data_IF_158358441321
#
_entry.id   IF_158358441321
#
_cell.length_a   1.000
_cell.length_b   1.000
_cell.length_c   1.000
_cell.angle_alpha   90.00
_cell.angle_beta   90.00
_cell.angle_gamma   90.00
#
_symmetry.space_group_name_H-M   'P 1'
#
loop_
_entity.id
_entity.type
_entity.pdbx_description
1 polymer ?
#
# COMPACT_ATOMS: atom_id res chain seq x y z
N UNK A 1 -13.52 -34.37 6.20
CA UNK A 1 -15.01 -34.19 7.44
C UNK A 1 -15.50 -32.91 7.07
N UNK A 2 -16.80 -32.93 6.48
CA UNK A 2 -17.72 -31.99 6.97
C UNK A 2 -17.49 -31.44 8.19
N UNK A 3 -17.19 -29.88 8.33
CA UNK A 3 -17.24 -29.21 9.74
C UNK A 3 -18.42 -28.49 9.94
N UNK A 4 -19.15 -29.23 11.08
CA UNK A 4 -20.69 -29.08 11.71
C UNK A 4 -20.73 -27.30 11.92
N UNK A 5 -21.36 -26.72 11.47
CA UNK A 5 -21.82 -25.46 11.35
C UNK A 5 -22.40 -25.48 12.39
N UNK A 6 -21.96 -24.19 12.91
CA UNK A 6 -22.11 -23.31 14.64
C UNK A 6 -24.04 -22.53 14.34
N UNK A 7 -24.38 -22.67 14.95
CA UNK A 7 -25.92 -21.85 15.40
C UNK A 7 -25.52 -20.76 14.97
N UNK A 8 -24.37 -20.17 14.97
CA UNK A 8 -23.76 -18.97 14.73
C UNK A 8 -24.13 -18.52 13.54
N UNK A 9 -22.76 -19.98 12.79
CA UNK A 9 -22.62 -19.65 11.54
C UNK A 9 -24.32 -19.83 10.62
N UNK A 10 -25.27 -20.56 11.03
CA UNK A 10 -26.61 -20.51 10.38
C UNK A 10 -27.23 -19.26 10.48
N UNK A 11 -27.15 -18.84 11.37
CA UNK A 11 -28.03 -17.60 12.31
C UNK A 11 -27.42 -16.32 11.00
N UNK A 12 -26.23 -16.17 10.68
CA UNK A 12 -25.43 -15.42 9.82
C UNK A 12 -25.49 -15.38 8.49
N UNK A 13 -25.52 -17.08 8.18
CA UNK A 13 -26.35 -17.30 6.44
C UNK A 13 -27.72 -16.77 6.50
N UNK A 14 -28.62 -16.80 7.66
CA UNK A 14 -29.90 -16.26 6.97
C UNK A 14 -29.70 -15.11 7.07
N UNK A 15 -29.12 -13.89 7.25
CA UNK A 15 -28.90 -12.59 7.69
C UNK A 15 -29.75 -11.72 6.08
N UNK A 16 -30.59 -11.08 6.59
CA UNK A 16 -31.22 -10.55 5.27
C UNK A 16 -30.49 -9.05 4.30
N UNK A 17 -29.30 -8.95 4.96
CA UNK A 17 -28.52 -7.97 4.06
C UNK A 17 -27.39 -8.50 4.34
N UNK A 18 -26.08 -8.23 2.91
CA UNK A 18 -24.64 -8.13 2.88
C UNK A 18 -24.09 -6.64 3.70
N UNK A 19 -23.53 -6.42 4.46
CA UNK A 19 -22.87 -4.92 4.18
C UNK A 19 -21.78 -4.62 3.42
N UNK A 20 -21.29 -3.29 3.27
CA UNK A 20 -20.24 -2.78 2.53
C UNK A 20 -18.82 -3.32 3.23
N UNK A 21 -18.85 -3.77 3.94
CA UNK A 21 -17.84 -4.05 4.93
C UNK A 21 -17.59 -6.20 4.40
N UNK A 22 -18.10 -6.62 4.45
CA UNK A 22 -18.20 -8.34 4.02
C UNK A 22 -18.52 -8.29 2.57
N UNK A 23 -18.72 -7.24 2.06
CA UNK A 23 -18.36 -7.28 0.59
C UNK A 23 -17.25 -7.08 -0.24
N UNK A 24 -16.72 -6.08 0.52
CA UNK A 24 -14.70 -5.74 0.70
C UNK A 24 -14.39 -6.81 1.03
N UNK A 25 -14.39 -7.51 2.08
CA UNK A 25 -13.53 -8.56 2.58
C UNK A 25 -13.69 -9.77 1.75
N UNK A 26 -14.63 -10.44 1.21
CA UNK A 26 -15.42 -11.01 -0.04
C UNK A 26 -14.25 -10.88 -1.17
N UNK A 27 -15.00 -9.47 -1.81
CA UNK A 27 -13.67 -9.05 -3.07
C UNK A 27 -12.57 -9.69 -2.89
N UNK A 28 -11.63 -8.98 -1.50
CA UNK A 28 -10.14 -9.06 -1.36
C UNK A 28 -9.85 -10.34 -1.09
N UNK A 29 -10.97 -11.26 -0.57
CA UNK A 29 -10.51 -12.75 0.01
C UNK A 29 -10.33 -13.85 -1.54
N UNK A 30 -11.23 -13.33 -2.44
CA UNK A 30 -11.17 -13.69 -3.75
C UNK A 30 -9.98 -13.59 -4.64
N UNK A 31 -9.49 -12.23 -4.10
CA UNK A 31 -8.27 -12.04 -5.36
C UNK A 31 -6.42 -11.78 -4.82
N UNK A 32 -6.95 -12.20 -3.31
CA UNK A 32 -5.54 -12.11 -2.79
C UNK A 32 -4.97 -13.86 -2.88
N UNK A 33 -4.03 -13.78 -3.70
CA UNK A 33 -3.17 -15.02 -3.91
C UNK A 33 -2.21 -15.42 -2.97
N UNK A 34 -3.61 -16.26 -1.66
CA UNK A 34 -3.09 -16.50 -0.61
C UNK A 34 -1.76 -17.59 -0.33
N UNK A 35 -1.61 -18.87 -1.11
CA UNK A 35 -0.89 -19.76 -1.38
C UNK A 35 0.59 -19.48 -2.06
N UNK A 36 0.57 -17.99 -2.99
CA UNK A 36 1.58 -17.06 -2.93
C UNK A 36 2.44 -16.44 -1.80
N UNK A 37 1.52 -15.95 -1.30
CA UNK A 37 1.81 -14.94 -0.30
C UNK A 37 2.29 -15.83 1.11
N UNK A 38 1.68 -17.29 1.69
CA UNK A 38 1.54 -17.54 2.29
C UNK A 38 3.26 -18.52 2.47
N UNK A 39 3.47 -19.10 1.08
CA UNK A 39 4.82 -19.99 0.61
C UNK A 39 5.88 -18.70 0.75
N UNK A 40 6.15 -17.62 1.00
CA UNK A 40 7.24 -16.71 1.12
C UNK A 40 7.44 -16.40 2.74
N UNK A 41 5.98 -16.48 3.76
CA UNK A 41 6.81 -16.34 5.14
C UNK A 41 6.54 -17.32 5.44
N UNK A 42 6.48 -18.97 5.44
CA UNK A 42 6.49 -20.07 5.62
C UNK A 42 7.53 -20.52 6.24
N UNK A 43 8.89 -19.86 5.39
CA UNK A 43 10.13 -20.25 5.44
C UNK A 43 10.83 -19.46 6.81
N UNK A 44 10.18 -18.49 7.08
CA UNK A 44 10.71 -17.66 8.18
C UNK A 44 9.63 -17.93 9.17
N UNK A 45 8.40 -18.55 9.58
CA UNK A 45 7.36 -18.89 10.16
C UNK A 45 8.01 -19.77 11.22
N UNK A 46 7.27 -19.35 12.33
CA UNK A 46 7.83 -20.68 13.65
C UNK A 46 7.24 -21.92 13.47
N UNK A 47 8.24 -22.88 13.80
CA UNK A 47 8.01 -24.22 13.47
C UNK A 47 7.06 -24.84 14.68
N UNK A 48 6.02 -26.06 14.57
CA UNK A 48 6.07 -26.66 15.42
C UNK A 48 7.36 -27.42 16.42
N UNK A 49 7.42 -26.91 17.55
CA UNK A 49 8.68 -26.84 18.52
C UNK A 49 8.27 -27.43 19.93
N UNK A 50 9.08 -27.58 20.91
CA UNK A 50 8.76 -27.37 22.24
C UNK A 50 7.72 -25.98 22.71
N UNK A 51 6.75 -26.25 23.29
CA UNK A 51 5.83 -25.01 23.78
C UNK A 51 4.68 -25.22 22.91
N UNK A 52 3.97 -23.86 23.20
CA UNK A 52 2.43 -23.73 22.19
C UNK A 52 2.45 -23.45 21.14
N UNK A 53 2.11 -24.38 20.19
CA UNK A 53 2.13 -24.13 18.46
C UNK A 53 1.55 -22.73 18.05
N UNK A 54 2.69 -22.54 17.16
CA UNK A 54 2.03 -20.88 16.97
C UNK A 54 0.62 -21.35 16.00
N UNK A 55 -0.19 -19.81 16.04
CA UNK A 55 -1.33 -19.53 15.29
C UNK A 55 -1.50 -20.30 13.69
N UNK A 56 -2.09 -20.27 12.87
CA UNK A 56 -2.26 -20.97 11.58
C UNK A 56 -1.47 -19.50 10.98
N UNK A 57 -0.96 -19.79 9.86
CA UNK A 57 0.37 -18.49 9.50
C UNK A 57 -1.03 -18.07 8.71
N UNK A 58 -1.77 -18.41 7.56
CA UNK A 58 -2.88 -17.93 6.97
C UNK A 58 -3.55 -16.88 7.65
N UNK A 59 -3.92 -17.55 9.05
CA UNK A 59 -4.93 -16.64 9.84
C UNK A 59 -4.21 -15.01 10.25
N UNK A 60 -2.74 -15.35 11.02
CA UNK A 60 -2.09 -14.04 10.54
C UNK A 60 -2.04 -12.94 10.11
N UNK A 61 -1.46 -13.68 8.27
CA UNK A 61 -1.71 -12.51 7.67
C UNK A 61 -3.38 -11.88 7.39
N UNK A 62 -4.13 -12.81 7.67
CA UNK A 62 -5.52 -11.94 7.04
C UNK A 62 -5.52 -11.25 8.38
N UNK A 63 -5.22 -11.57 9.83
CA UNK A 63 -5.22 -10.37 10.78
C UNK A 63 -4.61 -9.12 10.70
N UNK A 64 -3.19 -9.32 9.88
CA UNK A 64 -2.25 -8.32 9.65
C UNK A 64 -3.00 -7.50 8.15
N UNK A 65 -4.07 -8.06 7.27
CA UNK A 65 -4.55 -7.35 5.81
C UNK A 65 -6.00 -6.30 6.75
N UNK A 66 -6.21 -7.12 7.74
CA UNK A 66 -7.25 -6.25 7.96
C UNK A 66 -6.55 -4.81 9.00
N UNK A 67 -5.81 -5.03 9.74
CA UNK A 67 -4.85 -3.76 10.48
C UNK A 67 -4.76 -2.64 9.41
N UNK A 68 -4.22 -3.34 8.06
CA UNK A 68 -3.60 -2.42 6.93
C UNK A 68 -4.77 -1.53 6.22
N UNK A 69 -6.10 -2.05 6.52
CA UNK A 69 -7.33 -1.94 5.22
C UNK A 69 -8.24 -0.75 6.85
N UNK A 70 -8.74 -1.29 7.75
CA UNK A 70 -9.14 -0.60 8.83
C UNK A 70 -8.05 0.50 9.54
N UNK A 71 -6.97 0.28 9.44
CA UNK A 71 -6.26 0.89 9.82
C UNK A 71 -5.89 0.61 11.44
N UNK A 72 -6.06 -0.23 11.71
CA UNK A 72 -6.20 -1.00 13.43
C UNK A 72 -5.26 -1.07 13.72
N UNK A 73 -4.50 -0.53 15.53
CA UNK A 73 -3.59 -0.88 16.34
C UNK A 73 -3.47 -2.63 16.27
N UNK A 74 -2.67 -2.96 17.40
CA UNK A 74 -2.36 -4.27 17.24
C UNK A 74 -3.43 -4.79 18.55
N UNK A 75 -4.19 -4.36 19.38
CA UNK A 75 -5.07 -4.42 20.56
C UNK A 75 -6.40 -3.75 19.46
N UNK A 76 -6.32 -2.92 18.60
CA UNK A 76 -7.66 -2.64 18.21
C UNK A 76 -7.89 -4.07 17.64
N UNK A 77 -6.99 -4.77 16.82
CA UNK A 77 -7.29 -5.59 15.63
C UNK A 77 -7.41 -7.04 16.62
N UNK A 78 -7.07 -7.22 18.11
CA UNK A 78 -7.87 -8.45 18.70
C UNK A 78 -9.41 -8.08 19.06
N UNK A 79 -9.54 -6.79 19.67
CA UNK A 79 -10.75 -6.37 20.17
C UNK A 79 -11.28 -6.38 19.01
N UNK A 80 -11.42 -5.48 17.66
CA UNK A 80 -12.14 -5.82 16.08
C UNK A 80 -12.77 -7.23 16.36
N UNK A 81 -11.79 -7.75 16.27
CA UNK A 81 -11.82 -9.64 15.89
C UNK A 81 -13.44 -10.19 16.45
N UNK A 82 -13.19 -9.98 18.12
CA UNK A 82 -13.88 -10.16 18.72
C UNK A 82 -15.35 -9.64 18.84
N UNK A 83 -15.60 -8.14 18.30
CA UNK A 83 -16.58 -7.59 18.38
C UNK A 83 -17.35 -7.82 16.67
N UNK A 84 -16.34 -8.29 15.49
CA UNK A 84 -17.14 -8.21 14.10
C UNK A 84 -16.68 -8.91 13.72
N UNK A 85 -18.28 -9.83 13.59
CA UNK A 85 -18.32 -11.45 12.82
C UNK A 85 -17.92 -11.12 11.56
N UNK A 86 -17.84 -10.16 10.93
CA UNK A 86 -17.60 -10.37 9.23
C UNK A 86 -15.71 -10.26 9.57
N UNK A 87 -15.47 -9.65 10.18
CA UNK A 87 -14.12 -9.41 10.33
C UNK A 87 -13.02 -11.29 10.97
N UNK A 88 -13.95 -11.45 12.09
CA UNK A 88 -13.80 -12.99 12.26
C UNK A 88 -13.92 -14.06 11.46
N UNK A 89 -14.80 -14.06 10.70
CA UNK A 89 -14.94 -15.01 9.68
C UNK A 89 -13.92 -14.69 8.49
N UNK A 90 -13.68 -13.44 8.26
CA UNK A 90 -12.35 -13.15 7.26
C UNK A 90 -11.26 -13.35 7.69
N UNK A 91 -10.99 -13.91 9.22
CA UNK A 91 -9.81 -14.39 9.95
C UNK A 91 -9.71 -15.76 9.99
N UNK A 92 -10.45 -16.64 9.70
CA UNK A 92 -10.91 -17.91 9.55
C UNK A 92 -10.58 -18.26 11.17
N UNK A 93 -11.72 -17.32 12.15
CA UNK A 93 -11.74 -17.91 13.35
C UNK A 93 -12.90 -18.38 13.63
N UNK A 94 -13.05 -19.65 14.36
CA UNK A 94 -14.37 -20.06 15.08
C UNK A 94 -14.26 -19.96 16.34
N UNK A 95 -14.78 -19.11 16.81
CA UNK A 95 -15.40 -18.70 18.12
C UNK A 95 -15.71 -20.45 18.97
N UNK A 96 -15.15 -20.73 20.22
CA UNK A 96 -15.35 -21.96 20.70
C UNK A 96 -14.33 -23.22 20.73
N UNK A 97 -13.23 -23.03 19.33
CA UNK A 97 -12.58 -24.14 18.74
C UNK A 97 -11.14 -23.25 18.81
N UNK A 98 -11.65 -21.70 18.06
CA UNK A 98 -9.89 -21.48 17.98
C UNK A 98 -9.77 -19.94 18.94
N UNK A 99 -8.58 -20.36 19.51
CA UNK A 99 -8.09 -18.55 20.10
C UNK A 99 -7.81 -17.55 19.24
N UNK A 100 -8.35 -16.74 19.43
CA UNK A 100 -7.62 -15.07 18.68
C UNK A 100 -6.58 -15.20 19.22
N UNK A 101 -5.81 -14.54 18.29
CA UNK A 101 -4.25 -14.35 18.55
C UNK A 101 -4.02 -12.97 19.45
N UNK A 102 -3.16 -12.60 20.89
CA UNK A 102 -3.36 -11.68 21.33
C UNK A 102 -2.67 -10.29 20.69
N UNK A 103 -3.06 -9.39 21.16
CA UNK A 103 -1.74 -7.99 20.70
C UNK A 103 -0.84 -8.35 20.85
N UNK A 104 -0.16 -9.00 21.53
CA UNK A 104 1.47 -9.55 21.49
C UNK A 104 1.94 -10.48 20.43
N UNK A 105 1.08 -11.46 19.96
CA UNK A 105 1.05 -12.17 18.85
C UNK A 105 0.67 -11.30 17.50
N UNK A 106 0.14 -11.00 17.43
CA UNK A 106 -0.04 -9.93 16.53
C UNK A 106 1.05 -9.20 16.23
N UNK A 107 2.00 -8.50 17.08
CA UNK A 107 3.12 -7.83 17.16
C UNK A 107 3.97 -8.16 16.59
N UNK A 108 4.60 -9.25 17.12
CA UNK A 108 5.47 -10.23 16.89
C UNK A 108 5.43 -10.76 15.50
N UNK A 109 4.31 -10.88 14.88
CA UNK A 109 3.90 -11.32 13.36
C UNK A 109 4.58 -10.16 12.46
N UNK A 110 3.82 -9.01 12.81
CA UNK A 110 4.22 -7.83 11.93
C UNK A 110 6.15 -7.72 12.35
N UNK A 111 6.72 -7.98 13.68
CA UNK A 111 7.98 -7.66 13.76
C UNK A 111 8.57 -8.52 12.61
N UNK A 112 7.82 -9.91 12.60
CA UNK A 112 8.84 -11.03 11.71
C UNK A 112 8.61 -10.62 10.45
N UNK A 113 7.90 -9.83 9.76
CA UNK A 113 7.61 -9.62 8.55
C UNK A 113 8.15 -7.80 8.14
N UNK A 114 8.57 -7.55 8.86
CA UNK A 114 9.93 -6.33 9.01
C UNK A 114 10.90 -7.23 9.18
N UNK A 115 11.48 -7.37 10.13
CA UNK A 115 12.67 -8.34 10.47
C UNK A 115 13.51 -9.24 8.98
N UNK A 116 12.47 -9.51 8.42
CA UNK A 116 12.87 -10.59 7.04
C UNK A 116 12.32 -9.81 5.62
N UNK A 117 11.90 -8.39 5.62
CA UNK A 117 11.66 -7.58 4.51
C UNK A 117 10.29 -8.25 3.75
N UNK A 118 9.79 -9.72 4.51
CA UNK A 118 8.90 -9.77 3.91
C UNK A 118 7.25 -9.11 3.25
N UNK A 119 7.11 -8.01 3.75
CA UNK A 119 6.52 -6.82 2.99
C UNK A 119 6.88 -6.20 1.67
N UNK A 120 8.04 -6.05 1.52
CA UNK A 120 8.50 -6.00 0.33
C UNK A 120 8.50 -7.24 -0.57
N UNK A 121 9.11 -8.48 0.02
CA UNK A 121 8.57 -9.62 -1.08
C UNK A 121 6.89 -9.71 -1.52
N UNK A 122 6.42 -9.57 -0.32
CA UNK A 122 4.88 -9.73 -0.86
C UNK A 122 4.14 -8.58 -1.79
N UNK A 123 4.98 -7.13 -1.73
CA UNK A 123 4.55 -6.43 -2.76
C UNK A 123 5.33 -6.66 -3.96
N UNK A 124 6.41 -7.00 -4.04
CA UNK A 124 6.94 -7.47 -5.16
C UNK A 124 6.06 -9.14 -6.20
N UNK A 125 5.54 -9.72 -4.92
CA UNK A 125 4.72 -10.59 -5.88
C UNK A 125 3.36 -10.35 -6.44
N UNK A 126 3.00 -9.43 -5.77
CA UNK A 126 1.56 -9.01 -6.02
C UNK A 126 2.02 -8.35 -7.23
N UNK A 127 2.94 -7.62 -7.75
CA UNK A 127 3.03 -6.61 -9.04
C UNK A 127 3.58 -7.73 -10.22
N UNK A 128 4.53 -8.86 -10.01
CA UNK A 128 4.64 -10.41 -10.70
C UNK A 128 3.30 -10.58 -10.69
N UNK A 129 2.58 -11.37 -10.03
CA UNK A 129 1.29 -11.40 -10.63
C UNK A 129 0.68 -10.85 -11.68
N UNK A 130 0.41 -9.38 -11.21
CA UNK A 130 -0.47 -8.40 -12.01
C UNK A 130 0.28 -8.43 -13.12
N UNK A 131 1.71 -8.34 -13.35
CA UNK A 131 2.78 -8.43 -15.00
C UNK A 131 1.91 -9.77 -15.11
N UNK A 132 2.35 -11.04 -14.79
CA UNK A 132 1.37 -12.55 -15.39
C UNK A 132 0.29 -12.43 -15.85
N UNK A 133 -0.56 -11.28 -15.65
CA UNK A 133 -2.16 -11.51 -15.79
C UNK A 133 -2.20 -10.17 -16.80
N UNK A 134 -0.87 -9.19 -17.69
CA UNK A 134 -1.27 -8.58 -18.19
C UNK A 134 -1.83 -7.24 -17.54
N UNK A 135 -1.77 -7.08 -15.87
CA UNK A 135 -2.87 -6.02 -15.83
C UNK A 135 -1.73 -4.89 -14.96
N UNK A 136 -0.70 -5.26 -15.20
CA UNK A 136 0.02 -4.17 -15.21
C UNK A 136 1.06 -4.06 -16.14
N UNK A 137 1.01 -2.30 -16.43
CA UNK A 137 1.71 -2.03 -18.08
C UNK A 137 3.29 -1.49 -17.77
N UNK A 138 4.49 -2.14 -18.30
CA UNK A 138 5.54 -1.82 -17.90
C UNK A 138 6.42 -0.65 -19.23
N UNK A 139 5.46 -0.14 -20.08
CA UNK A 139 5.58 0.88 -21.45
C UNK A 139 5.89 2.41 -21.18
N UNK A 140 6.06 2.56 -19.72
CA UNK A 140 5.71 3.96 -18.82
C UNK A 140 5.85 3.65 -17.45
N UNK A 141 6.28 5.24 -16.77
CA UNK A 141 6.09 4.89 -15.04
C UNK A 141 5.69 6.78 -15.14
N UNK A 142 4.66 6.57 -14.11
CA UNK A 142 4.05 8.43 -13.46
C UNK A 142 4.63 8.07 -12.40
N UNK A 143 5.50 9.36 -12.19
CA UNK A 143 6.29 9.21 -10.59
C UNK A 143 5.28 10.42 -9.95
N UNK A 144 5.09 10.46 -8.56
CA UNK A 144 4.73 11.28 -7.82
C UNK A 144 5.14 11.11 -6.14
N UNK A 145 4.89 11.84 -5.66
CA UNK A 145 5.13 11.76 -3.88
C UNK A 145 4.20 12.40 -3.28
N UNK A 146 3.87 11.78 -2.17
CA UNK A 146 3.00 12.11 -1.07
C UNK A 146 3.74 11.85 0.43
N UNK A 147 3.21 13.54 1.19
CA UNK A 147 3.52 13.26 2.55
C UNK A 147 2.53 12.27 3.63
N UNK A 148 3.20 12.16 4.26
CA UNK A 148 2.35 11.05 5.54
C UNK A 148 3.04 11.67 7.17
N UNK A 149 2.26 12.71 7.66
CA UNK A 149 2.25 12.92 8.63
C UNK A 149 2.97 12.55 9.89
N UNK A 150 4.17 13.09 10.82
CA UNK A 150 4.46 12.28 11.87
C UNK A 150 3.94 13.02 12.93
N UNK A 151 3.59 12.28 14.01
CA UNK A 151 3.93 13.18 15.18
C UNK A 151 4.92 14.24 15.91
N UNK A 152 4.40 15.45 15.71
CA UNK A 152 5.13 16.69 15.98
C UNK A 152 5.69 16.81 17.34
N UNK A 153 4.78 16.40 18.13
CA UNK A 153 4.72 16.29 19.94
C UNK A 153 5.80 15.86 20.41
N UNK A 154 6.58 16.66 21.34
CA UNK A 154 7.52 16.14 21.87
C UNK A 154 7.10 15.56 23.64
N UNK A 155 6.14 15.79 23.92
CA UNK A 155 5.08 14.77 25.23
C UNK A 155 5.46 13.63 25.20
N UNK A 156 6.73 13.11 24.64
CA UNK A 156 6.89 11.59 24.62
C UNK A 156 8.00 11.39 26.25
N UNK A 157 7.97 10.25 26.57
CA UNK A 157 9.28 9.92 27.50
C UNK A 157 10.38 10.22 26.82
N UNK A 158 10.91 10.34 26.06
CA UNK A 158 12.35 10.68 25.14
C UNK A 158 12.24 12.33 25.09
N UNK A 159 10.94 13.13 25.04
CA UNK A 159 10.93 14.29 25.27
C UNK A 159 11.70 15.03 23.60
N UNK A 160 11.37 13.80 22.61
CA UNK A 160 12.15 14.53 21.30
C UNK A 160 11.00 13.67 20.32
N UNK A 161 11.19 14.66 18.73
CA UNK A 161 10.42 14.14 17.42
C UNK A 161 11.45 12.81 17.18
N UNK A 162 10.46 12.32 16.16
CA UNK A 162 11.20 11.06 15.72
C UNK A 162 12.58 11.79 14.77
N UNK A 163 13.69 11.09 15.04
CA UNK A 163 15.16 11.86 14.54
C UNK A 163 15.18 11.64 12.66
N UNK A 164 14.70 10.81 12.16
CA UNK A 164 14.39 10.18 11.13
C UNK A 164 13.34 10.98 10.06
N UNK A 165 12.49 11.73 10.56
CA UNK A 165 11.40 12.33 10.60
C UNK A 165 11.95 14.10 9.96
N UNK A 166 11.37 14.76 8.63
CA UNK A 166 11.92 16.18 8.88
C UNK A 166 10.87 17.24 8.69
N UNK A 167 10.94 18.31 8.61
CA UNK A 167 9.93 19.28 8.17
C UNK A 167 10.25 19.69 6.83
N UNK A 168 9.03 20.02 6.30
CA UNK A 168 9.01 20.58 4.56
C UNK A 168 7.80 21.15 4.82
N UNK A 169 7.91 22.64 3.82
CA UNK A 169 7.29 23.68 3.45
C UNK A 169 6.26 23.26 1.71
N UNK A 170 4.80 22.50 2.49
CA UNK A 170 4.05 22.83 0.84
C UNK A 170 2.75 24.34 0.93
N UNK A 171 2.89 24.73 0.10
CA UNK A 171 2.12 26.12 -0.01
C UNK A 171 2.49 27.14 1.32
N UNK A 172 1.60 27.34 2.13
CA UNK A 172 1.65 27.87 3.30
C UNK A 172 1.65 27.14 4.40
N UNK A 173 1.77 25.69 4.49
CA UNK A 173 1.32 24.88 5.51
C UNK A 173 2.88 24.36 6.12
N UNK A 174 3.52 24.10 6.65
CA UNK A 174 4.34 22.77 7.36
C UNK A 174 4.03 21.63 7.70
N UNK A 175 4.86 20.51 7.19
CA UNK A 175 4.59 19.48 7.47
C UNK A 175 5.76 18.80 8.11
N UNK A 176 5.59 17.81 9.29
CA UNK A 176 6.60 17.37 9.49
C UNK A 176 6.19 15.47 9.94
N UNK A 177 7.19 14.87 8.87
CA UNK A 177 6.85 13.54 8.77
C UNK A 177 7.98 13.25 7.87
N UNK A 178 7.83 12.37 6.86
CA UNK A 178 7.88 11.30 5.36
C UNK A 178 7.46 11.58 4.30
N UNK A 179 7.93 10.92 3.43
CA UNK A 179 7.57 11.24 2.09
C UNK A 179 7.05 9.96 1.48
N UNK A 180 6.51 9.44 0.64
CA UNK A 180 6.28 8.10 0.02
C UNK A 180 6.53 9.03 -1.88
N UNK A 181 7.52 8.05 -2.05
CA UNK A 181 7.89 8.34 -3.29
C UNK A 181 7.30 7.11 -4.12
N UNK A 182 5.79 7.28 -5.28
CA UNK A 182 5.91 5.65 -6.07
C UNK A 182 6.44 5.98 -7.53
N UNK A 183 6.33 4.93 -7.76
CA UNK A 183 5.91 4.82 -9.24
C UNK A 183 4.90 4.31 -9.88
N UNK A 184 4.70 4.49 -10.80
CA UNK A 184 3.43 3.88 -10.83
C UNK A 184 2.96 3.64 -12.74
N UNK A 185 2.25 2.87 -13.12
CA UNK A 185 1.99 3.00 -14.63
C UNK A 185 0.60 3.52 -15.18
N UNK A 186 0.37 3.21 -16.54
CA UNK A 186 -0.70 4.35 -16.45
C UNK A 186 -2.41 4.01 -16.37
N UNK A 187 -2.21 3.16 -15.18
CA UNK A 187 -3.76 2.79 -15.02
C UNK A 187 -3.36 2.73 -13.34
N UNK A 188 -2.47 3.18 -13.00
CA UNK A 188 -2.63 3.74 -10.98
C UNK A 188 -1.80 2.29 -10.55
N UNK A 189 -1.16 1.38 -11.43
CA UNK A 189 -0.75 0.41 -10.29
C UNK A 189 0.86 0.34 -10.38
N UNK A 190 1.18 0.55 -8.77
CA UNK A 190 1.97 0.63 -8.39
C UNK A 190 3.09 -0.10 -8.10
N UNK A 191 3.79 -0.06 -9.03
CA UNK A 191 5.38 -0.84 -9.42
C UNK A 191 6.65 -0.39 -8.33
N UNK A 192 7.01 0.73 -8.18
CA UNK A 192 7.99 0.86 -7.28
C UNK A 192 7.60 2.13 -6.47
N UNK A 193 8.33 1.81 -4.96
CA UNK A 193 7.83 2.76 -3.79
C UNK A 193 9.38 2.94 -3.02
N UNK A 194 9.56 3.52 -2.64
CA UNK A 194 10.78 4.44 -1.79
C UNK A 194 9.93 5.51 -0.35
N UNK A 195 10.46 5.51 0.68
CA UNK A 195 9.95 6.24 1.57
C UNK A 195 11.58 7.42 2.52
N UNK A 196 11.32 8.45 2.28
CA UNK A 196 11.95 9.67 2.85
C UNK A 196 11.73 10.04 4.05
N UNK A 197 12.73 11.38 4.67
CA UNK A 197 12.31 12.11 5.87
C UNK A 197 10.98 13.30 4.53
N UNK A 198 10.66 13.84 5.06
CA UNK A 198 9.50 15.24 4.04
C UNK A 198 10.54 15.88 3.65
N UNK A 199 11.40 16.23 3.91
CA UNK A 199 12.65 17.29 3.07
C UNK A 199 13.38 16.90 2.37
N UNK A 200 13.28 15.50 1.82
CA UNK A 200 14.29 15.20 0.62
C UNK A 200 13.75 15.47 -0.63
N UNK A 201 14.57 15.68 -1.22
CA UNK A 201 14.24 16.11 -3.26
C UNK A 201 13.53 15.21 -3.89
N UNK A 202 12.58 15.49 -4.67
CA UNK A 202 11.61 14.61 -4.87
C UNK A 202 12.29 13.99 -6.49
N UNK A 203 13.00 14.48 -7.01
CA UNK A 203 14.09 14.11 -8.11
C UNK A 203 15.00 13.82 -7.72
N UNK A 204 15.53 13.58 -7.08
CA UNK A 204 16.66 12.51 -6.26
C UNK A 204 16.33 11.44 -6.30
N UNK A 205 15.26 10.71 -6.39
CA UNK A 205 14.57 9.92 -5.79
C UNK A 205 14.05 9.13 -7.43
N UNK A 206 14.08 9.97 -8.48
CA UNK A 206 13.71 9.10 -9.46
C UNK A 206 13.78 8.34 -9.93
N UNK A 207 15.26 7.89 -9.86
CA UNK A 207 16.73 6.48 -10.27
C UNK A 207 15.60 5.43 -9.66
N UNK A 208 15.39 5.55 -8.78
CA UNK A 208 14.28 4.25 -7.43
C UNK A 208 13.70 4.10 -8.20
N UNK A 209 12.73 4.89 -8.91
CA UNK A 209 11.38 4.79 -9.49
C UNK A 209 11.00 3.70 -10.80
N UNK A 210 12.11 3.71 -11.15
CA UNK A 210 12.78 3.63 -12.65
C UNK A 210 12.72 1.59 -12.62
N UNK A 211 12.07 1.01 -13.48
CA UNK A 211 12.14 -0.17 -13.67
C UNK A 211 13.02 -0.32 -15.19
N UNK A 212 13.30 0.61 -15.70
CA UNK A 212 14.30 0.29 -16.65
C UNK A 212 13.87 0.14 -18.32
N UNK A 213 13.01 -0.63 -18.27
CA UNK A 213 11.88 -0.46 -19.91
C UNK A 213 10.80 0.52 -20.15
N UNK A 214 11.18 1.56 -19.58
CA UNK A 214 10.48 2.94 -19.91
C UNK A 214 10.37 3.47 -21.29
N UNK A 215 9.71 3.73 -21.99
CA UNK A 215 9.32 4.25 -23.51
C UNK A 215 8.80 5.76 -23.24
N UNK A 216 8.28 6.20 -21.92
CA UNK A 216 7.62 7.23 -21.36
C UNK A 216 8.02 7.43 -19.61
N UNK A 217 8.16 8.80 -19.09
CA UNK A 217 8.36 8.95 -18.27
C UNK A 217 7.47 10.65 -17.83
N UNK A 218 6.55 10.48 -16.91
CA UNK A 218 5.56 11.32 -16.35
C UNK A 218 6.04 11.64 -14.87
N UNK A 219 5.43 13.08 -14.68
CA UNK A 219 5.74 13.73 -13.16
C UNK A 219 5.16 15.23 -13.30
N UNK A 220 5.69 15.82 -11.71
CA UNK A 220 4.92 16.71 -11.73
C UNK A 220 6.64 17.58 -12.44
N UNK A 221 6.02 19.61 -11.88
CA UNK A 221 7.51 19.92 -11.97
C UNK A 221 8.48 20.07 -11.41
N UNK A 222 8.68 19.20 -10.01
CA UNK A 222 9.29 19.34 -9.19
C UNK A 222 10.36 18.15 -10.04
N UNK A 223 10.11 17.06 -10.72
CA UNK A 223 10.77 16.32 -11.30
C UNK A 223 11.59 17.17 -12.73
N UNK A 224 11.09 18.07 -13.46
CA UNK A 224 11.87 18.80 -14.15
C UNK A 224 13.34 18.91 -14.15
N UNK A 225 14.26 18.37 -14.54
CA UNK A 225 15.68 18.95 -15.22
C UNK A 225 15.79 18.74 -16.44
N UNK A 226 16.80 19.69 -17.48
CA UNK A 226 16.77 19.85 -18.62
C UNK A 226 17.95 18.69 -18.99
N UNK A 227 19.06 18.53 -18.29
CA UNK A 227 19.99 17.46 -18.09
C UNK A 227 19.10 16.01 -18.29
N UNK A 228 18.46 15.91 -17.26
CA UNK A 228 17.65 14.63 -17.40
C UNK A 228 17.02 14.23 -18.53
N UNK A 229 15.89 15.15 -19.13
CA UNK A 229 15.36 15.50 -20.43
C UNK A 229 16.27 15.09 -21.36
N UNK A 230 17.52 15.65 -21.82
CA UNK A 230 18.65 15.29 -22.80
C UNK A 230 18.67 13.59 -22.52
N UNK A 231 19.57 13.41 -21.24
CA UNK A 231 19.87 11.88 -21.08
C UNK A 231 18.60 11.03 -20.87
N UNK A 232 17.61 11.24 -20.78
CA UNK A 232 16.32 9.99 -21.51
C UNK A 232 16.11 10.65 -22.63
N UNK A 233 16.03 11.39 -23.31
CA UNK A 233 15.90 11.21 -24.68
C UNK A 233 16.92 10.88 -25.72
N UNK A 234 18.16 11.14 -25.42
CA UNK A 234 18.82 9.96 -26.35
C UNK A 234 18.51 8.44 -25.87
N UNK A 235 18.41 7.76 -24.75
CA UNK A 235 17.87 6.81 -24.51
C UNK A 235 16.76 6.25 -25.10
N UNK A 236 15.73 7.21 -25.96
CA UNK A 236 14.68 6.83 -26.33
C UNK A 236 13.63 6.78 -25.49
N UNK A 237 13.64 7.53 -24.38
CA UNK A 237 12.64 7.71 -23.66
C UNK A 237 12.08 8.82 -23.57
N UNK A 238 11.02 8.99 -23.70
CA UNK A 238 10.07 10.10 -23.69
C UNK A 238 9.87 10.99 -22.26
N UNK A 239 10.97 11.89 -22.39
CA UNK A 239 10.78 12.66 -20.71
C UNK A 239 9.42 13.85 -21.00
N UNK A 240 8.14 14.14 -20.52
CA UNK A 240 6.86 13.89 -19.88
C UNK A 240 6.25 14.26 -18.85
N UNK A 241 7.96 15.52 -18.20
CA UNK A 241 7.52 15.99 -16.68
C UNK A 241 6.83 17.32 -17.65
N UNK A 242 6.20 17.82 -16.25
CA UNK A 242 5.60 18.89 -16.77
C UNK A 242 6.57 20.01 -16.28
N UNK A 243 7.08 21.42 -17.88
CA UNK A 243 7.53 22.32 -17.47
C UNK A 243 7.58 22.96 -16.67
N UNK A 244 8.67 24.14 -16.00
CA UNK A 244 8.52 24.81 -15.27
C UNK A 244 8.60 25.81 -16.31
N UNK A 245 8.04 27.57 -15.85
CA UNK A 245 8.47 28.59 -16.66
C UNK A 245 9.63 29.27 -16.31
N UNK A 246 10.69 29.00 -17.58
CA UNK A 246 12.05 29.47 -17.24
C UNK A 246 11.77 30.63 -16.79
N UNK A 247 13.26 30.98 -15.83
CA UNK A 247 13.62 32.01 -14.73
C UNK A 247 12.68 33.35 -14.91
N UNK A 248 11.90 33.97 -13.74
CA UNK A 248 11.47 35.14 -13.31
C UNK A 248 10.20 35.26 -14.27
N UNK A 249 9.93 34.33 -15.49
CA UNK A 249 8.90 34.75 -16.21
C UNK A 249 7.41 33.83 -15.36
N UNK A 250 6.77 34.45 -14.51
CA UNK A 250 5.87 33.36 -14.09
C UNK A 250 4.90 33.00 -15.14
N UNK A 251 4.85 33.09 -16.45
CA UNK A 251 3.93 32.57 -16.99
C UNK A 251 4.33 31.72 -18.27
N UNK A 252 3.83 30.76 -18.06
CA UNK A 252 4.37 29.92 -19.39
C UNK A 252 3.58 29.93 -21.00
N UNK A 253 4.41 29.99 -21.97
CA UNK A 253 3.27 30.26 -23.12
C UNK A 253 2.04 29.66 -23.50
N UNK A 254 0.92 29.54 -24.39
CA UNK A 254 -0.21 29.11 -24.18
C UNK A 254 0.13 27.45 -24.74
N UNK A 255 1.35 27.33 -25.45
CA UNK A 255 1.64 26.10 -26.31
C UNK A 255 2.15 25.26 -24.53
N UNK A 256 3.02 25.50 -23.82
CA UNK A 256 3.24 24.88 -22.73
C UNK A 256 2.01 24.77 -22.14
N UNK A 257 1.13 25.36 -21.67
CA UNK A 257 0.04 25.65 -20.96
C UNK A 257 -1.12 24.23 -21.24
N UNK A 258 -1.19 24.12 -22.60
CA UNK A 258 -2.05 22.87 -23.51
C UNK A 258 -0.53 21.78 -22.74
N UNK A 259 0.39 21.76 -23.51
CA UNK A 259 0.88 20.30 -23.51
C UNK A 259 1.19 19.98 -21.51
N UNK A 260 1.36 20.77 -20.98
CA UNK A 260 1.05 20.52 -19.35
C UNK A 260 -0.30 19.96 -19.09
N UNK A 261 -1.47 20.64 -19.15
CA UNK A 261 -2.61 19.95 -18.86
C UNK A 261 -2.85 18.58 -19.64
N UNK A 262 -2.00 18.25 -20.94
CA UNK A 262 -1.91 17.09 -21.23
C UNK A 262 -1.55 16.33 -21.04
N UNK A 263 -0.53 16.69 -19.97
CA UNK A 263 0.66 15.23 -19.10
C UNK A 263 0.01 15.37 -17.86
N UNK A 264 -0.70 16.50 -17.59
CA UNK A 264 -1.37 16.18 -16.07
C UNK A 264 -2.83 15.30 -16.47
N UNK A 265 -3.31 15.04 -16.80
CA UNK A 265 -4.39 14.37 -17.37
C UNK A 265 -3.73 12.39 -17.16
N UNK A 266 -2.13 12.61 -17.56
CA UNK A 266 -2.27 11.18 -17.15
C UNK A 266 -1.59 11.07 -16.10
N UNK A 267 -0.63 12.00 -15.37
CA UNK A 267 0.09 11.90 -14.39
C UNK A 267 -1.32 11.93 -13.20
N UNK A 268 -2.76 12.16 -13.53
CA UNK A 268 -3.67 12.09 -12.47
C UNK A 268 -3.95 10.34 -12.30
N UNK A 269 -3.57 9.49 -12.81
CA UNK A 269 -3.35 8.45 -12.45
C UNK A 269 -3.03 7.75 -11.22
N UNK A 270 -2.15 8.64 -11.33
CA UNK A 270 -1.17 7.94 -9.52
C UNK A 270 -1.81 8.72 -8.73
N UNK A 271 -2.57 9.65 -8.65
CA UNK A 271 -3.33 10.01 -7.53
C UNK A 271 -4.38 8.78 -6.68
N UNK A 272 -4.99 7.87 -7.48
CA UNK A 272 -5.63 6.98 -7.33
C UNK A 272 -5.13 5.93 -5.90
N UNK A 273 -3.86 5.02 -6.41
CA UNK A 273 -3.35 4.19 -5.16
C UNK A 273 -3.32 5.47 -4.25
N UNK A 274 -2.89 6.46 -3.83
CA UNK A 274 -2.68 7.45 -2.71
C UNK A 274 -3.87 7.58 -2.26
N UNK A 275 -4.95 8.01 -3.25
CA UNK A 275 -6.30 7.78 -2.46
C UNK A 275 -6.79 6.66 -1.36
N UNK A 276 -7.12 5.62 -2.05
CA UNK A 276 -6.95 4.34 -1.62
C UNK A 276 -6.17 4.44 -0.17
N UNK A 277 -4.79 4.58 -0.37
CA UNK A 277 -4.00 4.29 0.64
C UNK A 277 -4.54 5.28 2.13
N UNK A 278 -4.87 6.56 1.44
CA UNK A 278 -4.55 7.94 2.30
C UNK A 278 -6.35 8.01 3.02
N UNK A 279 -6.96 7.65 2.05
CA UNK A 279 -8.51 8.88 2.29
C UNK A 279 -9.06 7.16 2.84
N UNK A 280 -9.05 5.89 2.12
CA UNK A 280 -10.21 4.71 2.42
C UNK A 280 -9.66 3.93 3.55
N UNK A 281 -8.02 4.08 3.14
CA UNK A 281 -7.71 3.01 4.64
C UNK A 281 -6.60 3.90 5.59
N UNK A 282 -6.76 5.27 5.70
CA UNK A 282 -6.08 6.20 6.45
C UNK A 282 -4.84 6.46 6.96
N UNK A 283 -3.98 5.62 5.66
CA UNK A 283 -2.56 6.32 6.24
C UNK A 283 -2.26 7.26 5.33
N UNK A 284 -2.98 8.46 6.39
CA UNK A 284 -2.19 9.68 6.79
C UNK A 284 -1.30 10.16 7.61
N UNK A 285 -1.20 9.79 8.87
CA UNK A 285 -0.47 9.61 9.41
C UNK A 285 0.69 8.17 9.82
N UNK A 286 1.96 8.32 9.94
CA UNK A 286 2.70 7.14 10.36
C UNK A 286 2.04 6.42 11.94
N UNK A 287 2.31 5.52 11.95
CA UNK A 287 1.69 4.68 13.40
C UNK A 287 3.00 4.60 13.81
N UNK A 288 4.20 4.45 13.13
CA UNK A 288 5.73 3.45 13.66
C UNK A 288 6.67 4.68 13.58
N UNK A 289 7.31 4.93 14.81
CA UNK A 289 8.71 5.51 14.76
C UNK A 289 9.85 4.44 13.91
N UNK A 290 10.12 5.63 13.18
CA UNK A 290 11.39 5.37 12.10
C UNK A 290 10.60 5.02 10.50
N UNK A 291 11.46 5.68 9.84
CA UNK A 291 11.03 5.69 8.36
C UNK A 291 11.01 3.99 7.93
N UNK A 292 11.87 3.00 8.03
CA UNK A 292 11.85 1.52 7.39
C UNK A 292 10.66 0.51 8.07
N UNK A 293 10.03 1.28 9.18
CA UNK A 293 8.68 0.39 10.14
C UNK A 293 7.47 1.34 8.99
N UNK A 294 7.62 2.47 9.07
CA UNK A 294 6.45 2.87 8.09
C UNK A 294 6.39 2.21 6.73
N UNK A 295 7.56 2.69 6.02
CA UNK A 295 8.13 2.00 4.68
C UNK A 295 7.20 0.28 4.33
N UNK A 296 7.65 -0.56 5.62
CA UNK A 296 7.31 -1.80 4.96
C UNK A 296 5.97 -1.96 5.33
N UNK A 297 4.98 -0.88 6.14
CA UNK A 297 3.66 -0.69 6.26
C UNK A 297 3.18 0.08 4.99
N UNK A 298 3.85 0.87 3.75
CA UNK A 298 3.34 1.20 2.84
C UNK A 298 3.49 -0.02 1.84
N UNK A 299 4.62 -0.55 2.25
CA UNK A 299 5.07 -1.79 0.64
C UNK A 299 3.64 -2.98 0.51
N UNK A 300 2.98 -3.51 2.00
CA UNK A 300 1.83 -4.40 1.80
C UNK A 300 0.58 -3.61 1.44
N UNK A 301 0.13 -2.45 1.97
CA UNK A 301 -0.69 -1.36 1.91
C UNK A 301 -0.96 -0.91 0.44
N UNK A 302 0.34 -0.66 -0.28
CA UNK A 302 0.35 -0.80 -2.47
C UNK A 302 -0.08 -1.84 -2.62
N UNK A 303 0.34 -3.33 -2.06
CA UNK A 303 0.40 -4.31 -2.90
C UNK A 303 -1.01 -4.57 -2.81
N UNK A 304 -1.52 -4.68 -1.52
CA UNK A 304 -3.33 -4.27 -1.41
C UNK A 304 -4.10 -3.65 -2.14
N UNK A 305 -3.60 -2.24 -2.65
CA UNK A 305 -4.25 -1.07 -3.51
C UNK A 305 -4.20 -1.49 -4.79
N UNK A 306 -2.89 -1.86 -4.81
CA UNK A 306 -2.81 -2.92 -6.62
C UNK A 306 -3.98 -3.94 -6.71
N UNK A 307 -3.66 -4.57 -5.55
CA UNK A 307 -4.87 -6.06 -5.98
C UNK A 307 -6.71 -5.06 -5.97
N UNK A 308 -6.82 -4.35 -4.94
CA UNK A 308 -8.23 -3.78 -5.07
C UNK A 308 -8.49 -3.00 -6.29
N UNK A 309 -7.50 -2.46 -6.90
CA UNK A 309 -7.76 -1.20 -8.24
C UNK A 309 -8.35 -2.29 -9.64
N UNK A 310 -7.76 -3.35 -9.78
CA UNK A 310 -8.08 -4.51 -10.76
C UNK A 310 -8.89 -5.25 -9.85
N UNK A 311 -9.68 -5.67 -8.53
CA UNK A 311 -10.05 -7.44 -8.15
C UNK A 311 -11.12 -7.23 -9.04
N UNK A 312 -11.85 -6.56 -9.67
CA UNK A 312 -12.90 -7.19 -10.51
C UNK A 312 -12.67 -7.59 -12.09
N UNK A 313 -11.67 -7.69 -12.46
CA UNK A 313 -10.93 -8.02 -13.43
C UNK A 313 -10.24 -8.85 -13.12
N UNK A 314 -9.80 -9.21 -11.67
CA UNK A 314 -9.07 -10.74 -11.35
C UNK A 314 -10.06 -11.75 -10.33
N UNK A 315 -11.57 -11.07 -10.34
CA UNK A 315 -12.85 -12.15 -9.49
C UNK A 315 -12.57 -13.36 -10.70
N UNK A 316 -12.86 -14.34 -10.38
CA UNK A 316 -13.69 -15.42 -11.48
C UNK A 316 -15.07 -15.32 -12.04
N UNK A 317 -15.42 -15.42 -12.73
CA UNK A 317 -16.86 -15.33 -13.16
C UNK A 317 -17.90 -15.33 -12.28
N UNK A 318 -17.71 -16.82 -11.44
CA UNK A 318 -18.98 -17.03 -10.58
C UNK A 318 -19.32 -16.28 -9.13
N UNK A 319 -18.01 -15.60 -8.94
CA UNK A 319 -17.92 -14.65 -8.08
C UNK A 319 -17.93 -13.01 -8.55
N UNK A 320 -18.41 -12.77 -9.35
CA UNK A 320 -18.99 -11.45 -10.09
C UNK A 320 -20.34 -11.50 -9.50
N UNK A 321 -21.19 -12.76 -9.71
CA UNK A 321 -22.66 -12.86 -9.67
C UNK A 321 -23.44 -12.64 -8.53
N UNK A 322 -22.38 -13.40 -7.34
CA UNK A 322 -22.73 -13.67 -5.99
C UNK A 322 -22.53 -12.80 -5.15
N UNK A 323 -21.51 -11.90 -5.50
CA UNK A 323 -21.49 -10.23 -5.17
C UNK A 323 -22.41 -8.99 -5.04
#
# INVERSE_FOLDING_TARGET
>A
MEKQQTFASEAWGRKGKTTRRERFLAEMDAVIPWSRLIALIEPQYPNTGKGRPPHDLERMLRIYFLQQWFNLSDPQAEDTIYDSESMLRFARVELGDDKIPDESTILRFRHLLEKHQLTEAIFEAVGGLLAERRLMLRAGTIVDATIIAAPSSTKNATKGRDPEMKQTRKGNNWHFGMKLHIGTDRRGIVHSLVATHAAASDLEQLPQLLHGEERALYGDQAYWKEADREAFEERGVRYRMNRRAPGGNKNLSERWRRINRARSRTRACCEHPFRVVKQLWGFSKTRYRGIAKNLARAQTMFALANLYAVRHRLMPPQARCDL
#
